data_IF_475334046659
#
_entry.id   IF_475334046659
#
_cell.length_a   1.000
_cell.length_b   1.000
_cell.length_c   1.000
_cell.angle_alpha   90.00
_cell.angle_beta   90.00
_cell.angle_gamma   90.00
#
_symmetry.space_group_name_H-M   'P 1'
#
loop_
_entity.id
_entity.type
_entity.pdbx_description
1 polymer ?
#
# COMPACT_ATOMS: atom_id res chain seq x y z
N UNK A 1 0.02 -3.05 -13.70
CA UNK A 1 0.52 -1.51 -13.53
C UNK A 1 1.47 -1.65 -12.14
N UNK A 2 2.51 -1.27 -12.00
CA UNK A 2 3.42 -1.03 -10.56
C UNK A 2 3.18 -0.26 -10.04
N UNK A 3 2.85 -0.22 -8.88
CA UNK A 3 2.75 0.98 -7.58
C UNK A 3 4.36 1.72 -7.79
N UNK A 4 3.88 2.70 -7.99
CA UNK A 4 5.53 3.91 -7.41
C UNK A 4 5.99 3.42 -6.27
N UNK A 5 7.09 4.34 -5.60
CA UNK A 5 7.38 4.01 -4.03
C UNK A 5 5.75 5.21 -3.30
N UNK A 6 6.22 6.13 -3.86
CA UNK A 6 5.06 7.33 -3.48
C UNK A 6 3.46 6.36 -2.99
N UNK A 7 2.78 5.48 -4.48
CA UNK A 7 1.48 5.15 -4.22
C UNK A 7 1.78 4.18 -3.01
N UNK A 8 2.47 3.29 -2.73
CA UNK A 8 2.91 2.44 -1.73
C UNK A 8 2.74 2.83 -0.09
N UNK A 9 3.70 4.27 -0.56
CA UNK A 9 3.78 5.05 0.89
C UNK A 9 2.38 5.58 1.17
N UNK A 10 1.50 6.06 0.25
CA UNK A 10 0.21 6.95 0.41
C UNK A 10 -1.26 5.83 1.08
N UNK A 11 -0.64 4.61 -0.25
CA UNK A 11 -1.64 3.61 0.29
C UNK A 11 -1.99 2.87 2.14
N UNK A 12 -0.12 3.20 2.27
CA UNK A 12 -0.20 2.83 3.77
C UNK A 12 -0.47 3.99 4.86
N UNK A 13 -0.45 5.01 4.60
CA UNK A 13 -1.10 5.93 4.87
C UNK A 13 -2.52 5.96 5.09
N UNK A 14 -3.22 5.97 3.81
CA UNK A 14 -4.66 5.80 3.78
C UNK A 14 -5.05 5.21 4.65
N UNK A 15 -4.59 3.68 4.77
CA UNK A 15 -4.62 2.56 5.62
C UNK A 15 -5.15 2.68 6.67
N UNK A 16 -3.92 3.30 7.69
CA UNK A 16 -3.48 3.78 8.89
C UNK A 16 -4.86 4.93 9.08
N UNK A 17 -5.14 5.77 8.41
CA UNK A 17 -6.15 7.15 8.80
C UNK A 17 -7.96 6.42 8.66
N UNK A 18 -7.66 4.78 8.27
CA UNK A 18 -8.74 4.56 7.83
C UNK A 18 -9.57 4.14 6.52
N UNK A 19 -8.70 4.20 5.48
CA UNK A 19 -9.46 4.04 4.21
C UNK A 19 -9.44 1.81 4.15
N UNK A 20 -10.65 1.85 3.64
CA UNK A 20 -10.80 0.49 3.02
C UNK A 20 -9.58 0.03 2.12
N UNK A 21 -9.91 -1.33 2.32
CA UNK A 21 -9.41 -2.55 0.77
C UNK A 21 -9.83 -1.99 0.01
N UNK A 22 -11.08 -2.08 -0.27
CA UNK A 22 -11.80 -1.74 -1.92
C UNK A 22 -11.82 -0.73 -2.60
N UNK A 23 -11.74 0.73 -1.33
CA UNK A 23 -11.51 2.01 -1.79
C UNK A 23 -9.89 2.44 -2.00
N UNK A 24 -8.88 1.73 -1.53
CA UNK A 24 -7.56 1.84 -2.29
C UNK A 24 -7.05 0.84 -3.04
N UNK A 25 -7.95 -0.21 -3.38
CA UNK A 25 -7.70 -0.63 -4.63
C UNK A 25 -8.63 -0.38 -5.91
N UNK A 26 -10.02 0.25 -5.55
CA UNK A 26 -10.62 1.57 -6.97
C UNK A 26 -9.84 2.13 -7.31
N UNK A 27 -9.14 3.38 -6.11
CA UNK A 27 -8.54 4.17 -6.37
C UNK A 27 -7.27 4.25 -7.14
N UNK A 28 -6.64 3.19 -6.38
CA UNK A 28 -5.11 3.02 -7.36
C UNK A 28 -4.92 2.21 -8.14
N UNK A 29 -5.94 1.36 -8.94
CA UNK A 29 -6.69 0.32 -9.41
C UNK A 29 -5.62 -0.82 -9.51
N UNK A 30 -5.67 -1.45 -8.27
CA UNK A 30 -4.72 -2.20 -7.86
C UNK A 30 -5.48 -3.68 -6.57
N UNK A 31 -5.24 -4.52 -7.11
CA UNK A 31 -6.06 -5.82 -6.39
C UNK A 31 -5.57 -5.60 -4.89
N UNK A 32 -6.54 -6.59 -4.54
CA UNK A 32 -6.87 -5.67 -2.86
C UNK A 32 -5.77 -6.84 -1.80
N UNK A 33 -5.52 -7.98 -2.90
CA UNK A 33 -4.80 -8.51 -2.02
C UNK A 33 -2.76 -7.80 -2.07
N UNK A 34 -2.63 -7.66 -3.49
CA UNK A 34 -1.47 -6.86 -3.07
C UNK A 34 -1.46 -5.65 -2.37
N UNK A 35 -2.54 -4.70 -2.01
CA UNK A 35 -2.44 -4.00 -0.88
C UNK A 35 -2.68 -4.30 0.24
N UNK A 36 -3.23 -5.17 0.48
CA UNK A 36 -2.70 -6.26 1.82
C UNK A 36 -1.84 -6.85 1.94
N UNK A 37 -0.92 -7.46 0.96
CA UNK A 37 0.35 -7.64 0.91
C UNK A 37 1.62 -6.53 1.45
N UNK A 38 1.37 -5.51 1.18
CA UNK A 38 2.07 -4.09 1.11
C UNK A 38 2.11 -3.61 2.25
N UNK A 39 0.71 -3.37 3.42
CA UNK A 39 0.76 -3.20 4.09
C UNK A 39 0.91 -3.99 5.23
N UNK A 40 1.22 -5.36 5.27
CA UNK A 40 1.55 -6.32 5.67
C UNK A 40 3.06 -6.48 5.55
N UNK A 41 3.72 -6.21 4.43
CA UNK A 41 5.31 -5.77 4.90
C UNK A 41 5.54 -4.52 5.48
N UNK A 42 5.11 -3.54 4.92
CA UNK A 42 5.27 -2.25 5.49
C UNK A 42 5.46 -2.36 7.37
N UNK A 43 4.37 -3.18 7.23
CA UNK A 43 3.86 -3.13 9.02
C UNK A 43 5.33 -4.26 9.56
N UNK A 44 5.60 -5.27 9.34
CA UNK A 44 6.73 -6.07 9.29
C UNK A 44 7.84 -5.09 9.37
N UNK A 45 8.95 -4.73 8.66
CA UNK A 45 9.82 -4.42 8.02
C UNK A 45 9.98 -2.55 7.93
N UNK A 46 8.68 -2.09 8.17
CA UNK A 46 9.03 -0.27 7.88
C UNK A 46 8.74 0.18 6.42
N UNK A 47 8.39 1.30 6.61
CA UNK A 47 8.30 1.85 5.18
C UNK A 47 9.64 2.13 4.61
N UNK A 48 10.47 1.81 4.85
CA UNK A 48 11.96 1.60 4.18
C UNK A 48 11.52 0.63 3.52
N UNK A 49 11.18 -0.51 3.67
CA UNK A 49 11.43 -1.73 2.75
C UNK A 49 10.42 -2.00 1.06
N UNK A 50 9.61 -0.91 0.90
CA UNK A 50 8.95 -0.30 -0.26
C UNK A 50 10.11 0.92 -0.85
N UNK A 51 11.01 1.60 -0.39
CA UNK A 51 11.57 2.38 -0.63
C UNK A 51 12.53 1.44 -1.83
N UNK A 52 12.58 1.41 -3.09
CA UNK A 52 13.36 0.68 -3.92
C UNK A 52 14.82 0.81 -3.67
N UNK A 53 15.57 -0.79 -3.73
CA UNK A 53 16.32 -1.26 -4.34
C UNK A 53 16.47 -1.14 -5.75
#
# INVERSE_FOLDING_TARGET
>A
MKLSYEDKVQIYYLRKSGATLKSLSKQFNFNQSGIEYLIRLIDRHGVGIVKRG
#
